data_IF_640803630811
#
_entry.id   IF_640803630811
#
_cell.length_a   1.000
_cell.length_b   1.000
_cell.length_c   1.000
_cell.angle_alpha   90.00
_cell.angle_beta   90.00
_cell.angle_gamma   90.00
#
_symmetry.space_group_name_H-M   'P 1'
#
loop_
_entity.id
_entity.type
_entity.pdbx_description
1 polymer ?
#
# COMPACT_ATOMS: atom_id res chain seq x y z
N UNK A 1 37.50 -5.87 7.39
CA UNK A 1 37.95 -5.24 5.83
C UNK A 1 36.45 -5.77 5.37
N UNK A 2 36.02 -5.19 5.13
CA UNK A 2 34.91 -4.98 4.23
C UNK A 2 35.43 -4.73 2.52
N UNK A 3 35.02 -6.48 2.17
CA UNK A 3 35.70 -6.25 0.69
C UNK A 3 35.02 -5.14 0.28
N UNK A 4 35.47 -4.39 -0.66
CA UNK A 4 34.07 -3.34 -1.49
C UNK A 4 34.02 -4.48 -2.83
N UNK A 5 32.70 -3.67 -3.03
CA UNK A 5 32.30 -4.61 -3.83
C UNK A 5 32.80 -4.81 -5.41
N UNK A 6 32.68 -5.88 -5.26
CA UNK A 6 33.56 -6.62 -7.07
C UNK A 6 32.77 -6.39 -7.97
N UNK A 7 33.32 -6.12 -9.16
CA UNK A 7 32.93 -6.31 -10.86
C UNK A 7 31.67 -7.38 -10.95
N UNK A 8 31.79 -8.38 -10.83
CA UNK A 8 30.15 -8.90 -10.84
C UNK A 8 29.32 -8.98 -9.99
N UNK A 9 29.89 -7.68 -9.17
CA UNK A 9 28.26 -7.51 -8.27
C UNK A 9 27.79 -6.54 -8.63
N UNK A 10 28.65 -5.39 -8.82
CA UNK A 10 28.07 -4.08 -9.43
C UNK A 10 27.44 -4.40 -10.94
N UNK A 11 27.88 -5.30 -11.99
CA UNK A 11 27.61 -5.83 -12.96
C UNK A 11 26.01 -6.33 -12.94
N UNK A 12 25.92 -7.42 -11.91
CA UNK A 12 25.12 -8.42 -11.35
C UNK A 12 23.74 -7.19 -10.94
N UNK A 13 24.21 -6.36 -10.05
CA UNK A 13 23.27 -5.45 -9.62
C UNK A 13 22.39 -4.27 -10.75
N UNK A 14 23.69 -3.74 -11.83
CA UNK A 14 23.15 -2.54 -13.09
C UNK A 14 22.63 -3.47 -14.14
N UNK A 15 22.70 -4.76 -14.19
CA UNK A 15 21.76 -5.38 -15.40
C UNK A 15 20.11 -5.83 -14.56
N UNK A 16 20.14 -6.54 -12.75
CA UNK A 16 19.23 -6.47 -12.26
C UNK A 16 17.72 -4.97 -12.50
N UNK A 17 18.87 -3.65 -12.64
CA UNK A 17 18.51 -3.00 -12.23
C UNK A 17 17.66 -2.29 -13.73
N UNK A 18 18.51 -2.65 -14.93
CA UNK A 18 17.95 -2.04 -16.08
C UNK A 18 17.12 -2.98 -16.41
N UNK A 19 16.81 -4.23 -16.19
CA UNK A 19 15.60 -5.05 -16.80
C UNK A 19 14.52 -4.69 -15.88
N UNK A 20 14.51 -3.93 -14.28
CA UNK A 20 13.55 -3.51 -13.50
C UNK A 20 13.16 -2.04 -14.62
N UNK A 21 13.98 -1.34 -14.68
CA UNK A 21 13.91 -0.19 -14.45
C UNK A 21 13.81 0.61 -15.95
N UNK A 22 14.48 0.18 -17.50
CA UNK A 22 13.99 0.32 -18.86
C UNK A 22 12.87 0.18 -19.42
N UNK A 23 11.80 -1.15 -18.91
CA UNK A 23 10.58 -0.95 -19.54
C UNK A 23 9.59 -0.07 -19.16
N UNK A 24 10.15 0.34 -17.67
CA UNK A 24 9.63 1.78 -17.30
C UNK A 24 9.53 3.13 -17.72
N UNK A 25 11.42 2.93 -18.27
CA UNK A 25 11.58 4.34 -18.89
C UNK A 25 11.03 4.24 -19.71
N UNK A 26 11.08 3.76 -20.80
CA UNK A 26 10.32 3.20 -22.22
C UNK A 26 9.25 3.52 -22.06
N UNK A 27 8.08 2.90 -21.31
CA UNK A 27 7.14 3.43 -21.27
C UNK A 27 6.55 4.76 -20.69
N UNK A 28 7.16 5.43 -20.07
CA UNK A 28 7.45 6.83 -19.71
C UNK A 28 7.69 7.69 -20.56
N UNK A 29 8.70 7.63 -22.06
CA UNK A 29 9.00 7.81 -23.32
C UNK A 29 7.98 8.02 -23.60
N UNK A 30 7.56 6.48 -23.82
CA UNK A 30 6.09 6.06 -25.07
C UNK A 30 4.96 7.41 -24.51
N UNK A 31 4.68 7.71 -23.69
CA UNK A 31 3.50 8.31 -23.19
C UNK A 31 3.50 9.99 -23.50
N UNK A 32 4.34 10.41 -24.41
CA UNK A 32 4.64 11.46 -24.82
C UNK A 32 5.29 11.58 -26.29
N UNK A 33 5.05 10.07 -27.03
CA UNK A 33 4.86 9.74 -28.86
C UNK A 33 3.58 10.45 -29.22
N UNK A 34 4.14 10.77 -30.62
CA UNK A 34 2.76 11.42 -31.47
C UNK A 34 1.88 10.43 -31.73
N UNK A 35 2.71 9.50 -31.98
CA UNK A 35 1.64 8.48 -33.21
C UNK A 35 0.43 7.90 -32.34
N UNK A 36 -0.46 7.45 -33.24
CA UNK A 36 -1.59 6.61 -32.30
C UNK A 36 -1.04 4.85 -32.34
N UNK A 37 0.13 4.90 -33.20
CA UNK A 37 0.61 3.51 -33.12
C UNK A 37 1.57 3.44 -31.80
N UNK A 38 1.22 2.20 -30.64
CA UNK A 38 1.93 2.00 -30.15
C UNK A 38 3.68 2.17 -29.82
N UNK A 39 3.99 1.20 -31.04
CA UNK A 39 5.42 0.75 -31.28
C UNK A 39 5.90 1.71 -32.17
N UNK A 40 5.51 2.77 -33.32
CA UNK A 40 5.91 3.37 -34.01
C UNK A 40 6.14 4.60 -33.06
N UNK A 41 7.66 5.52 -33.47
CA UNK A 41 7.76 6.85 -32.44
C UNK A 41 7.91 8.24 -33.54
N UNK A 42 6.47 8.55 -33.21
CA UNK A 42 5.95 9.95 -33.91
C UNK A 42 6.74 11.56 -33.53
N UNK A 43 7.49 11.81 -32.81
CA UNK A 43 7.81 12.35 -32.23
C UNK A 43 7.13 12.50 -30.97
N UNK A 44 7.45 13.65 -30.07
CA UNK A 44 7.37 14.64 -28.61
C UNK A 44 5.78 15.09 -28.74
N UNK A 45 5.17 14.56 -27.94
CA UNK A 45 4.03 15.15 -27.76
C UNK A 45 3.07 14.84 -26.41
N UNK A 46 2.53 16.05 -26.11
CA UNK A 46 1.50 15.95 -24.62
C UNK A 46 -0.30 15.45 -25.46
N UNK A 47 -0.08 15.60 -26.31
CA UNK A 47 -1.46 14.53 -27.07
C UNK A 47 -2.36 13.91 -25.66
N UNK A 48 -1.57 12.61 -25.65
CA UNK A 48 -2.65 11.54 -24.82
C UNK A 48 -2.87 12.25 -23.29
N UNK A 49 -2.04 12.92 -22.74
CA UNK A 49 -2.12 13.60 -21.30
C UNK A 49 -3.44 15.05 -21.60
N UNK A 50 -4.01 15.15 -22.12
CA UNK A 50 -4.90 16.22 -22.98
C UNK A 50 -6.27 15.55 -23.00
N UNK A 51 -5.70 14.36 -24.04
CA UNK A 51 -7.31 13.49 -24.65
C UNK A 51 -7.83 13.00 -23.06
N UNK A 52 -6.45 12.26 -22.00
CA UNK A 52 -7.38 11.41 -21.06
C UNK A 52 -7.87 12.77 -20.20
N UNK A 53 -7.43 13.67 -20.25
CA UNK A 53 -8.59 14.64 -19.22
C UNK A 53 -9.76 15.02 -19.57
N UNK A 54 -10.13 14.34 -20.41
CA UNK A 54 -11.56 14.33 -21.62
C UNK A 54 -12.14 13.39 -21.19
N UNK A 55 -11.07 12.00 -20.71
CA UNK A 55 -11.71 10.78 -20.60
C UNK A 55 -13.10 10.74 -19.31
N UNK A 56 -13.51 10.52 -19.51
CA UNK A 56 -14.43 10.41 -18.14
C UNK A 56 -14.05 9.30 -17.90
N UNK A 57 -14.59 8.68 -18.63
CA UNK A 57 -14.45 7.04 -17.54
C UNK A 57 -13.19 6.58 -17.40
N UNK A 58 -11.89 7.26 -17.75
CA UNK A 58 -10.50 6.47 -17.30
C UNK A 58 -10.48 7.64 -15.78
N UNK A 59 -11.25 9.09 -16.02
CA UNK A 59 -11.06 9.88 -14.73
C UNK A 59 -11.77 8.73 -13.68
N UNK A 60 -12.81 8.85 -13.82
CA UNK A 60 -13.97 7.91 -13.02
C UNK A 60 -13.53 6.76 -12.13
N UNK A 61 -12.57 5.84 -13.22
CA UNK A 61 -11.82 4.66 -12.71
C UNK A 61 -10.89 5.36 -11.81
N UNK A 62 -10.45 6.27 -11.89
CA UNK A 62 -8.99 6.60 -10.89
C UNK A 62 -9.23 7.19 -9.59
N UNK A 63 -10.76 8.02 -9.69
CA UNK A 63 -11.21 8.31 -8.62
C UNK A 63 -12.09 7.36 -7.51
N UNK A 64 -12.45 6.44 -8.26
CA UNK A 64 -13.40 4.77 -7.83
C UNK A 64 -11.78 4.38 -7.17
N UNK A 65 -10.64 3.95 -7.95
CA UNK A 65 -9.47 3.02 -7.18
C UNK A 65 -8.68 4.25 -5.91
N UNK A 66 -8.87 5.49 -6.43
CA UNK A 66 -8.30 6.32 -5.09
C UNK A 66 -8.99 6.31 -3.80
N UNK A 67 -10.50 6.53 -3.80
CA UNK A 67 -11.33 6.39 -2.86
C UNK A 67 -11.21 4.76 -2.27
N UNK A 68 -11.67 3.88 -3.02
CA UNK A 68 -11.09 2.13 -2.50
C UNK A 68 -9.94 2.63 -1.81
N UNK A 69 -8.76 2.53 -2.36
CA UNK A 69 -7.49 2.45 -1.80
C UNK A 69 -7.77 3.29 -0.49
N UNK A 70 -7.63 4.65 -0.03
CA UNK A 70 -7.89 5.51 0.71
C UNK A 70 -8.51 4.93 2.23
N UNK A 71 -9.89 4.15 2.02
CA UNK A 71 -10.75 3.82 2.99
C UNK A 71 -10.65 2.21 2.86
N UNK A 72 -9.98 1.29 1.69
CA UNK A 72 -9.34 -0.07 2.52
C UNK A 72 -8.14 0.03 2.99
N UNK A 73 -7.61 1.03 3.04
CA UNK A 73 -5.90 1.04 4.14
C UNK A 73 -6.22 1.77 5.55
N UNK A 74 -7.21 2.82 5.37
CA UNK A 74 -7.29 3.67 6.80
C UNK A 74 -8.48 2.49 7.12
N UNK A 75 -9.11 1.67 6.92
CA UNK A 75 -10.12 0.18 7.65
C UNK A 75 -9.13 -0.66 8.28
N UNK A 76 -7.94 -0.94 7.20
CA UNK A 76 -6.44 -1.96 7.12
C UNK A 76 -5.84 -1.53 8.37
N UNK A 77 -5.34 -0.53 8.13
CA UNK A 77 -4.72 0.10 9.58
C UNK A 77 -5.25 0.07 10.92
N UNK A 78 -6.65 0.41 10.85
CA UNK A 78 -7.01 0.68 12.00
C UNK A 78 -7.16 -0.88 12.63
N UNK A 79 -7.68 -1.85 12.06
CA UNK A 79 -7.90 -3.39 12.03
C UNK A 79 -6.68 -4.04 12.34
N UNK A 80 -6.07 -3.50 11.19
CA UNK A 80 -4.29 -4.57 11.64
C UNK A 80 -3.52 -3.99 12.77
N UNK A 81 -3.80 -2.53 13.14
CA UNK A 81 -3.60 -2.30 14.32
C UNK A 81 -3.52 -2.80 15.57
N UNK A 82 -5.57 -2.91 15.70
CA UNK A 82 -6.03 -3.42 16.76
C UNK A 82 -5.79 -5.12 16.95
N UNK A 83 -5.27 -5.56 15.81
CA UNK A 83 -5.04 -6.92 15.44
C UNK A 83 -3.79 -7.42 16.35
N UNK A 84 -2.81 -6.75 15.33
CA UNK A 84 -1.41 -6.24 16.86
C UNK A 84 -1.02 -6.31 17.98
N UNK A 85 -1.46 -5.46 18.30
CA UNK A 85 -2.21 -5.19 19.72
C UNK A 85 -2.50 -6.45 20.67
N UNK A 86 -3.88 -7.02 20.10
CA UNK A 86 -4.50 -8.04 20.64
C UNK A 86 -3.24 -9.30 20.39
N UNK A 87 -2.27 -9.17 19.86
CA UNK A 87 -1.61 -10.73 19.11
C UNK A 87 -0.32 -10.38 20.05
N UNK A 88 0.41 -9.58 20.58
CA UNK A 88 1.12 -8.80 21.02
C UNK A 88 1.07 -8.50 22.66
N UNK A 89 0.21 -7.75 23.13
CA UNK A 89 -0.53 -7.53 24.42
C UNK A 89 -0.87 -8.68 25.49
N UNK A 90 -1.88 -8.70 25.00
CA UNK A 90 -3.55 -9.58 25.19
C UNK A 90 -2.44 -11.42 25.90
N UNK A 91 -1.43 -11.59 25.87
CA UNK A 91 -0.67 -12.46 26.08
C UNK A 91 -1.00 -13.83 25.59
N UNK A 92 -1.81 -14.95 26.64
CA UNK A 92 -2.48 -16.12 26.03
C UNK A 92 -3.87 -15.49 26.19
N UNK A 93 -4.59 -16.09 25.16
CA UNK A 93 -6.41 -15.88 25.46
C UNK A 93 -6.75 -17.20 24.92
N UNK A 94 -7.77 -17.66 24.98
CA UNK A 94 -8.35 -18.89 23.93
C UNK A 94 -8.71 -18.61 22.82
N UNK A 95 -8.58 -18.94 22.05
CA UNK A 95 -8.33 -19.07 20.58
C UNK A 95 -7.51 -18.36 19.61
N UNK A 96 -6.07 -17.58 20.31
CA UNK A 96 -5.38 -16.92 20.28
C UNK A 96 -4.83 -17.37 18.79
N UNK A 97 -4.30 -18.84 18.44
CA UNK A 97 -3.43 -19.69 17.33
C UNK A 97 -4.76 -18.88 16.03
N UNK A 98 -5.85 -19.29 16.14
CA UNK A 98 -7.04 -19.25 15.40
C UNK A 98 -7.06 -17.84 14.92
N UNK A 99 -6.80 -16.97 15.96
CA UNK A 99 -7.45 -15.25 15.49
C UNK A 99 -6.33 -14.90 14.84
N UNK A 100 -4.83 -15.66 15.10
CA UNK A 100 -3.30 -15.51 14.47
C UNK A 100 -3.47 -15.90 13.35
N UNK A 101 -3.94 -16.89 12.77
CA UNK A 101 -4.09 -17.81 11.83
C UNK A 101 -4.86 -17.23 10.19
N UNK A 102 -6.49 -16.39 11.18
CA UNK A 102 -7.39 -15.91 10.36
C UNK A 102 -6.88 -14.46 9.92
N UNK A 103 -6.01 -13.99 10.77
CA UNK A 103 -5.27 -12.51 10.39
C UNK A 103 -4.32 -12.88 8.87
N UNK A 104 -3.44 -14.10 9.38
CA UNK A 104 -2.43 -14.30 7.74
C UNK A 104 -2.85 -15.06 7.26
N UNK A 105 -4.06 -15.68 6.91
CA UNK A 105 -4.74 -16.48 6.09
C UNK A 105 -4.27 -15.65 4.91
N UNK A 106 -5.14 -14.49 4.53
CA UNK A 106 -4.81 -13.61 3.04
C UNK A 106 -3.60 -13.56 3.03
N UNK A 107 -2.03 -14.03 3.49
CA UNK A 107 -0.97 -13.30 2.99
C UNK A 107 -0.63 -15.07 2.17
N UNK A 108 -1.02 -15.81 2.33
CA UNK A 108 -0.65 -17.13 2.51
C UNK A 108 -1.20 -17.43 1.50
N UNK A 109 -2.76 -17.48 1.11
CA UNK A 109 -3.66 -17.83 0.20
C UNK A 109 -3.69 -16.88 -1.07
N UNK A 110 -3.40 -17.49 -2.36
CA UNK A 110 -3.64 -17.14 -3.97
C UNK A 110 -4.81 -15.98 -3.58
N UNK A 111 -4.53 -14.87 -4.02
CA UNK A 111 -5.38 -14.39 -4.10
C UNK A 111 -6.53 -14.48 -5.10
N UNK A 112 -6.17 -15.18 -6.09
CA UNK A 112 -7.05 -15.48 -6.66
C UNK A 112 -8.13 -16.63 -5.89
N UNK A 113 -7.77 -17.50 -5.00
CA UNK A 113 -8.60 -17.86 -4.36
C UNK A 113 -9.20 -17.48 -3.26
N UNK A 114 -8.55 -16.57 -2.79
CA UNK A 114 -9.25 -15.30 -1.45
C UNK A 114 -10.65 -14.93 -2.51
N UNK A 115 -10.26 -14.11 -3.79
CA UNK A 115 -11.13 -13.24 -4.13
C UNK A 115 -12.11 -14.25 -4.73
N UNK A 116 -12.02 -15.49 -4.66
CA UNK A 116 -13.65 -16.11 -5.54
C UNK A 116 -13.97 -16.67 -4.04
N UNK A 117 -13.52 -16.55 -3.21
CA UNK A 117 -14.05 -16.91 -1.80
C UNK A 117 -14.39 -15.94 -1.35
N UNK A 118 -14.26 -14.38 -1.45
CA UNK A 118 -14.86 -13.31 -1.31
C UNK A 118 -16.19 -13.03 -2.26
N UNK A 119 -16.05 -13.64 -4.16
CA UNK A 119 -17.47 -13.54 -4.41
C UNK A 119 -18.23 -14.17 -4.18
N UNK A 120 -18.27 -15.59 -3.76
CA UNK A 120 -19.09 -16.88 -3.66
C UNK A 120 -19.81 -16.31 -2.03
N UNK A 121 -18.75 -15.59 -1.16
CA UNK A 121 -19.54 -14.81 0.39
C UNK A 121 -20.11 -13.96 -0.11
N UNK A 122 -20.55 -12.90 -0.82
CA UNK A 122 -21.00 -12.23 -1.54
C UNK A 122 -22.57 -12.33 -1.99
N UNK A 123 -22.13 -13.77 -2.85
CA UNK A 123 -23.52 -14.11 -3.31
C UNK A 123 -24.05 -14.75 -2.04
N UNK A 124 -23.64 -15.76 -1.42
CA UNK A 124 -24.30 -16.03 -0.47
C UNK A 124 -24.75 -15.30 0.32
N UNK A 125 -24.96 -14.32 0.65
CA UNK A 125 -25.37 -13.44 1.82
C UNK A 125 -26.50 -12.06 0.96
N UNK A 126 -26.11 -12.32 -0.57
CA UNK A 126 -27.25 -11.41 -1.25
C UNK A 126 -26.93 -10.08 -1.20
N UNK A 127 -25.62 -9.94 -1.00
CA UNK A 127 -24.74 -8.55 -1.01
C UNK A 127 -24.35 -8.07 -2.71
N UNK A 128 -25.08 -6.98 -3.07
CA UNK A 128 -24.70 -6.47 -4.66
C UNK A 128 -23.01 -6.20 -4.35
N UNK A 129 -22.64 -6.25 -5.97
CA UNK A 129 -20.96 -6.22 -5.57
C UNK A 129 -20.77 -4.82 -6.20
N UNK A 130 -19.81 -4.36 -6.30
CA UNK A 130 -19.35 -2.50 -6.23
C UNK A 130 -18.80 -2.00 -5.32
N UNK A 131 -18.20 -0.85 -5.15
CA UNK A 131 -17.86 -0.46 -4.12
C UNK A 131 -17.36 -0.69 -3.06
N UNK A 132 -18.36 -1.00 -2.30
CA UNK A 132 -18.14 -1.36 -0.84
C UNK A 132 -17.54 -2.84 -1.03
N UNK A 133 -17.84 -3.71 -1.82
CA UNK A 133 -17.33 -5.38 -1.65
C UNK A 133 -16.12 -5.14 -1.97
N UNK A 134 -15.44 -4.03 -2.88
CA UNK A 134 -13.85 -4.12 -3.16
C UNK A 134 -13.16 -3.66 -1.68
N UNK A 135 -13.94 -2.65 -1.13
CA UNK A 135 -12.99 -2.03 -0.16
C UNK A 135 -13.20 -3.27 0.75
N UNK A 136 -14.18 -3.84 1.54
CA UNK A 136 -13.90 -4.63 1.97
C UNK A 136 -12.76 -6.07 1.64
N UNK A 137 -12.89 -5.97 0.51
CA UNK A 137 -12.27 -7.25 -0.13
C UNK A 137 -10.79 -6.78 0.41
N UNK A 138 -10.23 -5.39 -0.28
CA UNK A 138 -8.97 -4.91 -0.01
C UNK A 138 -8.83 -4.86 1.03
N UNK A 139 -9.48 -4.65 2.04
CA UNK A 139 -9.23 -4.34 3.64
C UNK A 139 -9.02 -5.66 4.14
N UNK A 140 -9.86 -6.42 3.85
CA UNK A 140 -9.43 -7.85 3.91
C UNK A 140 -7.77 -8.16 3.68
N UNK A 141 -7.29 -8.44 2.81
CA UNK A 141 -6.35 -8.52 2.27
C UNK A 141 -5.11 -7.67 3.07
N UNK A 142 -5.17 -6.36 2.77
CA UNK A 142 -4.42 -5.18 3.21
C UNK A 142 -3.90 -5.35 5.05
N UNK A 143 -5.06 -5.42 5.73
CA UNK A 143 -4.98 -5.99 7.02
C UNK A 143 -3.63 -6.53 7.61
N UNK A 144 -3.98 -7.79 7.43
CA UNK A 144 -2.72 -8.45 7.49
C UNK A 144 -1.63 -8.07 7.20
N UNK A 145 -0.89 -7.38 6.28
CA UNK A 145 0.34 -6.64 6.12
C UNK A 145 0.03 -5.38 7.00
N UNK A 146 -0.62 -4.64 7.66
CA UNK A 146 -0.68 -3.63 8.57
C UNK A 146 -0.47 -4.53 9.75
N UNK A 147 -1.04 -5.32 10.19
CA UNK A 147 -0.51 -5.78 11.34
C UNK A 147 0.52 -6.43 11.68
N UNK A 148 1.50 -7.07 10.55
CA UNK A 148 2.46 -7.46 10.38
C UNK A 148 3.78 -6.48 10.81
N UNK A 149 3.80 -5.28 10.20
CA UNK A 149 4.54 -4.10 10.44
C UNK A 149 4.15 -3.58 11.74
N UNK A 150 3.16 -3.79 11.90
CA UNK A 150 3.03 -3.52 13.35
C UNK A 150 3.45 -4.24 14.65
N UNK A 151 2.99 -5.23 14.35
CA UNK A 151 3.67 -6.11 15.30
C UNK A 151 5.03 -6.19 15.28
N UNK A 152 5.81 -5.87 14.27
CA UNK A 152 7.11 -6.07 14.42
C UNK A 152 7.64 -5.02 15.33
N UNK A 153 7.12 -4.01 15.08
CA UNK A 153 7.93 -2.89 15.91
C UNK A 153 7.22 -2.86 17.10
N UNK A 154 5.85 -3.08 17.52
CA UNK A 154 5.18 -3.51 19.04
C UNK A 154 6.28 -4.91 20.00
N UNK A 155 6.99 -5.76 18.97
CA UNK A 155 7.79 -6.97 19.76
C UNK A 155 8.96 -6.19 20.01
N UNK A 156 9.96 -5.27 19.14
CA UNK A 156 11.00 -4.15 19.27
C UNK A 156 10.81 -3.16 20.22
N UNK A 157 9.53 -2.74 21.13
CA UNK A 157 9.06 -2.10 22.02
C UNK A 157 9.27 -2.51 23.26
N UNK A 158 9.77 -1.20 23.85
CA UNK A 158 10.69 -1.40 25.26
C UNK A 158 9.28 -1.49 26.44
N UNK A 159 8.93 -2.36 27.29
CA UNK A 159 7.51 -2.46 28.07
C UNK A 159 7.97 -1.42 29.12
N UNK A 160 8.94 -1.29 29.59
CA UNK A 160 9.34 -0.33 30.93
C UNK A 160 8.74 1.03 30.39
N UNK A 161 8.67 1.59 29.24
CA UNK A 161 7.95 2.84 29.27
C UNK A 161 6.90 2.91 29.68
N UNK A 162 5.96 2.31 29.38
CA UNK A 162 4.89 1.64 29.41
C UNK A 162 4.82 1.68 31.05
N UNK A 163 5.57 0.75 31.68
CA UNK A 163 5.37 0.55 33.27
C UNK A 163 5.46 1.84 34.15
N UNK A 164 7.05 2.30 33.87
CA UNK A 164 6.86 3.77 34.11
C UNK A 164 6.21 4.68 34.14
N UNK A 165 5.12 5.18 33.12
CA UNK A 165 4.12 5.54 32.80
C UNK A 165 3.09 5.05 33.51
N UNK A 166 2.37 4.21 33.75
CA UNK A 166 1.94 3.44 34.90
C UNK A 166 1.99 3.74 36.55
N UNK A 167 3.40 3.51 36.76
CA UNK A 167 3.80 3.93 38.54
C UNK A 167 3.89 5.14 38.73
N UNK A 168 3.77 6.02 37.45
CA UNK A 168 3.25 7.61 37.55
C UNK A 168 2.06 7.86 37.57
N UNK A 169 1.67 7.00 37.65
CA UNK A 169 -0.54 6.90 37.93
C UNK A 169 -0.87 7.22 36.81
N UNK A 170 -0.33 6.96 35.64
CA UNK A 170 -0.95 6.93 33.95
C UNK A 170 -2.20 5.67 33.98
N UNK A 171 -3.22 6.31 34.16
CA UNK A 171 -3.86 5.05 33.37
C UNK A 171 -3.82 4.32 32.18
N UNK A 172 -4.19 2.88 32.30
CA UNK A 172 -3.54 2.00 31.16
C UNK A 172 -3.96 2.84 29.19
N UNK A 173 -5.36 3.43 29.13
CA UNK A 173 -5.40 4.11 28.03
C UNK A 173 -4.68 5.24 27.63
N UNK A 174 -4.55 6.34 28.65
CA UNK A 174 -3.93 7.29 28.75
C UNK A 174 -2.59 6.71 28.32
N UNK A 175 -1.62 6.15 29.20
CA UNK A 175 -0.38 5.54 28.92
C UNK A 175 -0.44 4.80 26.99
N UNK A 176 -1.36 4.40 26.78
CA UNK A 176 -1.25 3.56 25.33
C UNK A 176 -1.24 5.29 24.18
N UNK A 177 -2.30 6.20 24.50
CA UNK A 177 -2.50 7.21 23.82
C UNK A 177 -1.34 7.94 23.60
N UNK A 178 -0.39 8.82 24.93
CA UNK A 178 0.42 9.43 25.01
C UNK A 178 1.99 8.89 25.31
N UNK A 179 1.98 7.04 25.13
CA UNK A 179 3.25 6.67 25.08
C UNK A 179 3.07 5.59 23.80
N UNK A 180 2.91 4.59 24.16
CA UNK A 180 2.84 3.53 22.87
C UNK A 180 2.21 3.85 21.64
N UNK A 181 0.73 4.73 21.55
CA UNK A 181 0.66 5.01 20.02
C UNK A 181 1.76 5.91 19.17
N UNK A 182 2.54 7.27 19.82
CA UNK A 182 3.10 8.08 19.49
C UNK A 182 4.61 7.33 19.04
N UNK A 183 5.33 6.44 19.51
CA UNK A 183 5.87 5.89 19.43
C UNK A 183 5.63 4.56 18.11
N UNK A 184 4.67 3.93 18.14
CA UNK A 184 4.29 2.93 17.02
C UNK A 184 3.73 3.50 15.92
N UNK A 185 3.59 5.12 15.78
CA UNK A 185 3.21 6.34 14.77
C UNK A 185 3.37 6.01 13.26
N UNK A 186 4.87 5.76 13.57
CA UNK A 186 5.54 5.59 12.19
C UNK A 186 5.71 4.21 11.76
N UNK A 187 5.14 3.05 12.46
CA UNK A 187 5.30 1.66 11.80
C UNK A 187 3.74 1.69 11.55
N UNK A 188 2.58 2.10 11.97
CA UNK A 188 0.76 2.50 11.70
C UNK A 188 1.05 2.88 10.33
N UNK A 189 1.94 4.33 10.38
CA UNK A 189 1.88 5.32 8.64
C UNK A 189 2.66 3.97 7.69
N UNK A 190 4.13 3.50 7.69
CA UNK A 190 4.19 2.67 7.28
C UNK A 190 3.22 1.80 6.67
N UNK A 191 2.45 1.06 7.84
CA UNK A 191 1.72 0.26 7.58
C UNK A 191 0.50 0.75 6.39
N UNK A 192 -0.21 1.58 6.56
CA UNK A 192 -0.99 2.47 6.07
C UNK A 192 -0.47 3.13 4.31
N UNK A 193 0.75 3.31 4.08
CA UNK A 193 0.85 3.79 3.04
C UNK A 193 1.54 2.26 2.11
N UNK A 194 1.80 1.27 2.82
CA UNK A 194 1.62 -0.10 2.15
C UNK A 194 0.53 -0.88 1.89
N UNK A 195 -0.34 -0.67 2.51
CA UNK A 195 -2.08 -1.04 2.57
C UNK A 195 -2.30 -0.46 1.22
N UNK A 196 -2.19 1.00 1.17
CA UNK A 196 -3.04 2.32 0.26
C UNK A 196 -2.35 1.61 -0.93
N UNK A 197 -0.49 1.14 -0.92
CA UNK A 197 -0.15 1.10 -2.32
C UNK A 197 -0.15 -0.38 -3.02
N UNK A 198 -0.69 -1.40 -2.32
CA UNK A 198 -1.29 -2.99 -2.72
C UNK A 198 -3.21 -3.09 -2.99
N UNK A 199 -3.57 -1.46 -2.47
CA UNK A 199 -4.97 -1.39 -2.95
C UNK A 199 -5.16 -1.11 -4.17
N UNK A 200 -4.00 -0.13 -5.11
CA UNK A 200 -4.13 0.67 -5.81
C UNK A 200 -3.73 -0.05 -7.04
N UNK A 201 -2.38 -0.98 -7.19
CA UNK A 201 -2.74 -1.84 -7.86
C UNK A 201 -3.03 -3.10 -7.98
N UNK A 202 -3.78 -3.46 -7.40
CA UNK A 202 -4.65 -4.78 -6.97
C UNK A 202 -6.00 -4.80 -8.22
N UNK A 203 -5.44 -5.58 -9.05
CA UNK A 203 -6.67 -6.56 -10.09
C UNK A 203 -7.46 -7.65 -9.69
N UNK A 204 -6.78 -8.43 -9.31
CA UNK A 204 -7.22 -9.83 -9.08
C UNK A 204 -8.58 -9.79 -8.14
N UNK A 205 -8.19 -9.62 -6.61
CA UNK A 205 -9.54 -9.69 -6.14
C UNK A 205 -10.18 -8.49 -6.46
N UNK A 206 -10.42 -7.29 -7.26
CA UNK A 206 -11.13 -6.27 -7.97
C UNK A 206 -11.92 -6.75 -8.78
N UNK A 207 -11.62 -7.61 -9.58
CA UNK A 207 -11.82 -8.29 -10.65
C UNK A 207 -13.04 -9.10 -10.16
N UNK A 208 -12.83 -9.94 -8.98
CA UNK A 208 -13.85 -10.65 -8.54
C UNK A 208 -15.46 -9.87 -7.79
N UNK A 209 -14.66 -8.72 -6.92
CA UNK A 209 -15.68 -8.29 -6.28
C UNK A 209 -16.51 -6.76 -6.75
N UNK A 210 -16.07 -6.31 -7.87
CA UNK A 210 -16.45 -5.30 -8.67
C UNK A 210 -17.75 -5.48 -9.21
N UNK A 211 -18.60 -4.50 -9.80
CA UNK A 211 -19.90 -4.09 -10.01
C UNK A 211 -20.30 -3.07 -10.90
N UNK A 212 -21.67 -2.83 -11.16
CA UNK A 212 -21.18 -1.88 -12.20
C UNK A 212 -21.64 -0.16 -11.18
N UNK A 213 -20.89 0.87 -12.01
CA UNK A 213 -20.15 1.93 -11.40
C UNK A 213 -18.73 1.79 -10.52
N UNK A 214 -18.24 0.73 -10.25
CA UNK A 214 -17.40 0.58 -9.38
C UNK A 214 -15.64 0.05 -10.08
N UNK A 215 -15.62 0.10 -11.53
CA UNK A 215 -14.74 -0.07 -12.00
C UNK A 215 -13.16 0.15 -11.82
N UNK A 216 -12.19 0.19 -11.32
CA UNK A 216 -11.34 0.64 -10.95
C UNK A 216 -10.32 0.69 -12.03
N UNK A 217 -9.24 1.59 -11.97
CA UNK A 217 -8.19 1.60 -12.65
C UNK A 217 -7.46 0.56 -13.65
N UNK A 218 -6.74 -0.32 -12.25
CA UNK A 218 -6.17 -1.51 -13.09
C UNK A 218 -7.25 -2.42 -13.77
N UNK A 219 -8.39 -2.55 -13.61
CA UNK A 219 -9.33 -3.14 -14.10
C UNK A 219 -9.94 -2.38 -15.39
N UNK A 220 -9.56 -1.25 -15.90
CA UNK A 220 -9.91 -0.54 -16.92
C UNK A 220 -8.47 -0.80 -17.87
N UNK A 221 -7.47 -0.35 -16.89
CA UNK A 221 -6.14 -0.11 -18.19
C UNK A 221 -6.33 -2.27 -18.81
N UNK A 222 -6.61 -2.79 -17.93
CA UNK A 222 -7.01 -4.44 -18.17
C UNK A 222 -6.86 -4.74 -19.11
N UNK A 223 -8.41 -3.81 -19.16
CA UNK A 223 -10.03 -4.14 -19.94
C UNK A 223 -9.54 -3.37 -21.66
N UNK A 224 -8.90 -2.50 -21.49
CA UNK A 224 -8.57 -1.39 -22.80
C UNK A 224 -7.31 -2.04 -23.62
N UNK A 225 -6.07 -2.92 -22.52
CA UNK A 225 -5.08 -3.47 -23.10
C UNK A 225 -5.79 -4.95 -23.68
N UNK A 226 -6.52 -5.23 -23.96
CA UNK A 226 -7.31 -6.83 -23.81
C UNK A 226 -7.93 -6.31 -25.88
N UNK A 227 -8.93 -5.32 -25.63
CA UNK A 227 -9.19 -4.74 -26.60
C UNK A 227 -8.22 -3.67 -27.79
N UNK A 228 -6.99 -3.83 -27.14
CA UNK A 228 -5.84 -3.24 -27.98
C UNK A 228 -5.09 -1.90 -27.60
N UNK A 229 -4.03 -2.01 -27.55
CA UNK A 229 -3.38 -0.92 -26.68
C UNK A 229 -3.06 0.06 -27.10
N UNK A 230 -3.99 1.59 -26.14
CA UNK A 230 -3.91 2.10 -26.66
C UNK A 230 -2.66 3.55 -26.62
N UNK A 231 -1.72 4.44 -27.00
CA UNK A 231 -1.45 5.14 -26.70
C UNK A 231 -1.68 6.17 -24.92
N UNK A 232 -2.72 6.10 -25.03
CA UNK A 232 -3.30 6.98 -23.81
C UNK A 232 -2.86 5.86 -22.43
N UNK A 233 -2.72 4.66 -22.51
CA UNK A 233 -2.96 3.90 -21.32
C UNK A 233 -0.92 4.24 -20.60
N UNK A 234 0.07 4.57 -21.62
CA UNK A 234 1.38 5.01 -21.04
C UNK A 234 0.77 6.14 -20.19
N UNK A 235 0.31 7.33 -21.17
CA UNK A 235 0.05 8.37 -20.31
C UNK A 235 -0.19 7.73 -18.79
N UNK A 236 -1.57 7.56 -18.86
CA UNK A 236 -1.97 7.12 -17.36
C UNK A 236 -0.97 6.29 -16.80
N UNK A 237 -0.17 5.44 -17.34
CA UNK A 237 0.39 4.40 -16.46
C UNK A 237 1.60 5.65 -16.16
N UNK A 238 2.28 6.52 -16.67
CA UNK A 238 2.93 7.46 -16.01
C UNK A 238 2.83 8.37 -15.06
N UNK A 239 1.49 8.98 -15.18
CA UNK A 239 0.68 9.62 -13.92
C UNK A 239 0.83 8.84 -12.81
N UNK A 240 0.48 7.33 -12.88
CA UNK A 240 0.30 6.56 -11.50
C UNK A 240 1.55 6.76 -10.96
N UNK A 241 2.49 6.05 -11.79
CA UNK A 241 3.75 6.15 -11.18
C UNK A 241 4.14 7.29 -10.49
N UNK A 242 4.00 8.37 -11.43
CA UNK A 242 4.94 9.84 -10.37
C UNK A 242 4.03 9.95 -9.13
N UNK A 243 2.55 9.48 -9.34
CA UNK A 243 1.95 9.88 -8.03
C UNK A 243 2.38 8.89 -6.97
N UNK A 244 2.60 7.36 -7.17
CA UNK A 244 3.28 6.94 -6.64
C UNK A 244 4.71 7.19 -5.67
N UNK A 245 4.98 7.67 -6.53
CA UNK A 245 6.51 7.73 -6.60
C UNK A 245 6.76 9.39 -5.87
N UNK A 246 5.97 10.16 -5.86
CA UNK A 246 6.01 11.10 -4.87
C UNK A 246 5.20 11.15 -3.79
N UNK A 247 4.23 10.27 -3.70
CA UNK A 247 3.63 9.56 -2.21
C UNK A 247 4.55 9.47 -1.42
N UNK A 248 5.59 8.18 -2.09
CA UNK A 248 6.73 7.82 -1.20
C UNK A 248 7.87 8.76 -1.43
N UNK A 249 8.40 9.67 -1.81
CA UNK A 249 9.04 10.61 -1.46
C UNK A 249 8.74 11.45 -0.18
N UNK A 250 7.27 11.72 -0.53
CA UNK A 250 6.88 12.84 0.89
C UNK A 250 6.86 11.87 2.24
N UNK A 251 6.54 11.02 2.03
CA UNK A 251 6.68 10.34 3.04
C UNK A 251 7.93 9.47 3.68
N UNK A 252 8.83 9.30 2.80
CA UNK A 252 9.75 9.15 3.02
C UNK A 252 10.33 10.72 3.75
N UNK A 253 10.18 12.12 3.37
CA UNK A 253 10.67 12.88 3.51
C UNK A 253 10.37 13.24 5.51
N UNK A 254 8.73 13.29 5.39
CA UNK A 254 8.12 13.53 6.71
C UNK A 254 8.75 12.59 7.69
N UNK A 255 9.09 10.84 7.46
CA UNK A 255 9.73 10.13 7.81
C UNK A 255 11.50 11.39 9.34
N UNK A 256 12.17 11.35 8.13
CA UNK A 256 13.49 11.52 8.19
C UNK A 256 13.17 13.09 9.12
N UNK A 257 11.90 14.06 8.88
CA UNK A 257 12.08 14.97 9.95
C UNK A 257 11.31 14.79 11.04
N UNK A 258 10.51 14.33 11.50
CA UNK A 258 10.28 13.22 12.41
C UNK A 258 11.43 12.56 13.28
N UNK A 259 12.36 11.85 12.88
CA UNK A 259 13.91 11.11 13.08
C UNK A 259 14.74 12.15 13.40
N UNK A 260 14.47 13.70 12.91
CA UNK A 260 15.41 14.56 13.44
C UNK A 260 15.00 15.06 14.61
N UNK A 261 13.98 15.83 14.96
CA UNK A 261 13.29 16.23 15.79
C UNK A 261 13.61 14.82 17.58
N UNK A 262 14.23 14.09 17.14
CA UNK A 262 14.13 12.69 18.41
C UNK A 262 15.71 13.25 18.93
N UNK A 263 16.60 13.62 18.04
CA UNK A 263 17.75 13.54 18.48
C UNK A 263 18.37 15.05 19.04
N UNK A 264 17.49 16.40 19.15
CA UNK A 264 18.28 17.27 19.82
C UNK A 264 18.37 17.84 20.59
N UNK A 265 17.79 16.43 21.86
CA UNK A 265 17.94 16.88 23.32
C UNK A 265 19.27 16.80 23.70
N UNK A 266 20.29 17.54 23.97
CA UNK A 266 21.47 17.48 24.53
C UNK A 266 21.52 17.04 25.97
N UNK A 267 21.74 16.24 25.94
CA UNK A 267 22.07 15.71 27.80
C UNK A 267 23.06 16.55 28.33
N UNK A 268 22.30 17.24 29.25
CA UNK A 268 23.10 18.64 29.99
C UNK A 268 23.88 17.73 30.83
N UNK A 269 25.46 17.66 30.64
CA UNK A 269 26.58 17.83 31.58
C UNK A 269 26.51 18.85 32.73
N UNK A 270 26.00 17.93 34.11
CA UNK A 270 26.10 18.75 35.01
C UNK A 270 27.25 18.34 35.84
N UNK A 271 28.44 18.92 35.86
CA UNK A 271 29.66 18.57 36.84
C UNK A 271 29.50 18.79 38.50
#
# INVERSE_FOLDING_TARGET
MRKGPTWFNVTALALGLAFLYVPIAILVVYSFNASRLVTVWGGWSMRWYVELLHDAAMLESALVTLRIGLLSAAAATVLGTLAALALVRFGRFRGRILFGGMIYAPLVMPEVITGLSLLLLFVAVDVDRGFWTITVAHTTLTLCFVAIVVQARLADFDRSLEEAAMDLGCPPLKTFLTVTLPLIAPAIASGFVLAFTLSLDDLILASFTTGPGATTLPIRIYSEVRLGVKPEINAVCTILIAVVAAGLVVASLMSKLSGARGESAPIGTQA
#
